data_IF_879485931606
#
_entry.id   IF_879485931606
#
_cell.length_a   1.000
_cell.length_b   1.000
_cell.length_c   1.000
_cell.angle_alpha   90.00
_cell.angle_beta   90.00
_cell.angle_gamma   90.00
#
_symmetry.space_group_name_H-M   'P 1'
#
loop_
_entity.id
_entity.type
_entity.pdbx_description
1 polymer ?
#
# COMPACT_ATOMS: atom_id res chain seq x y z
N UNK A 1 3.46 5.81 -20.59
CA UNK A 1 3.22 4.82 -19.28
C UNK A 1 2.88 3.39 -20.04
N UNK A 2 1.71 3.47 -20.11
CA UNK A 2 0.76 2.07 -20.51
C UNK A 2 0.89 1.52 -22.14
N UNK A 3 0.86 2.72 -22.70
CA UNK A 3 1.23 2.69 -24.27
C UNK A 3 2.82 1.82 -23.98
N UNK A 4 3.75 2.54 -23.38
CA UNK A 4 5.13 1.80 -23.35
C UNK A 4 5.22 0.63 -22.98
N UNK A 5 4.62 0.33 -21.66
CA UNK A 5 4.63 -0.85 -21.28
C UNK A 5 3.59 -2.27 -21.72
N UNK A 6 2.81 -1.49 -22.88
CA UNK A 6 2.17 -2.51 -23.57
C UNK A 6 2.94 -2.54 -24.89
N UNK A 7 4.44 -2.06 -25.34
CA UNK A 7 5.18 -2.23 -26.32
C UNK A 7 6.08 -3.62 -25.65
N UNK A 8 6.04 -3.60 -24.68
CA UNK A 8 7.03 -4.96 -24.14
C UNK A 8 6.29 -6.32 -24.02
N UNK A 9 7.18 -7.34 -24.27
CA UNK A 9 6.68 -8.71 -24.02
C UNK A 9 5.91 -9.10 -22.90
N UNK A 10 6.68 -8.92 -21.84
CA UNK A 10 6.27 -8.32 -20.64
C UNK A 10 6.49 -7.31 -19.71
N UNK A 11 5.61 -7.07 -18.95
CA UNK A 11 5.91 -5.19 -18.18
C UNK A 11 5.27 -5.68 -17.01
N UNK A 12 5.65 -4.71 -15.54
CA UNK A 12 4.92 -4.38 -14.59
C UNK A 12 4.90 -3.05 -14.90
N UNK A 13 3.19 -2.50 -14.42
CA UNK A 13 3.08 -1.04 -14.41
C UNK A 13 2.59 -0.65 -12.60
N UNK A 14 3.24 -0.12 -11.58
CA UNK A 14 2.70 0.36 -10.67
C UNK A 14 2.06 1.56 -10.43
N UNK A 15 0.88 1.62 -10.20
CA UNK A 15 0.11 2.75 -9.59
C UNK A 15 -0.47 2.98 -8.83
N UNK A 16 0.93 3.77 -7.45
CA UNK A 16 0.68 4.14 -6.04
C UNK A 16 -0.36 5.10 -5.75
N UNK A 17 -0.73 5.24 -4.72
CA UNK A 17 -1.79 6.03 -4.51
C UNK A 17 -3.12 6.79 -5.17
N UNK A 18 -3.85 5.55 -4.98
CA UNK A 18 -4.60 5.92 -6.52
C UNK A 18 -5.47 7.05 -5.79
N UNK A 19 -6.11 7.26 -4.50
CA UNK A 19 -6.77 7.94 -4.16
C UNK A 19 -6.39 9.58 -4.17
N UNK A 20 -4.89 9.45 -4.28
CA UNK A 20 -3.80 10.88 -4.74
C UNK A 20 -4.34 10.80 -6.18
N UNK A 21 -4.53 9.74 -6.83
CA UNK A 21 -4.81 10.06 -8.56
C UNK A 21 -5.95 10.75 -9.22
N UNK A 22 -7.06 10.24 -8.11
CA UNK A 22 -8.78 10.44 -8.66
C UNK A 22 -8.78 11.53 -7.55
N UNK A 23 -8.36 12.49 -7.48
CA UNK A 23 -8.45 12.96 -6.33
C UNK A 23 -9.05 13.69 -5.34
N UNK A 24 -9.30 12.62 -4.49
CA UNK A 24 -10.08 11.83 -3.32
C UNK A 24 -10.34 12.71 -2.20
N UNK A 25 -11.29 13.38 -2.11
CA UNK A 25 -11.72 14.05 -0.98
C UNK A 25 -12.88 14.05 -0.02
N UNK A 26 -12.61 13.35 1.40
CA UNK A 26 -13.20 12.97 2.51
C UNK A 26 -13.99 13.88 2.78
N UNK A 27 -13.76 15.16 3.24
CA UNK A 27 -15.08 16.05 3.58
C UNK A 27 -15.86 16.53 2.50
N UNK A 28 -15.95 16.04 1.48
CA UNK A 28 -17.41 15.81 0.46
C UNK A 28 -17.03 15.35 -0.60
N UNK A 29 -17.75 13.73 -0.46
CA UNK A 29 -16.98 12.84 -0.81
C UNK A 29 -16.88 13.11 -2.84
N UNK A 30 -15.77 14.00 -2.68
CA UNK A 30 -15.38 14.11 -4.34
C UNK A 30 -14.22 13.32 -5.18
N UNK A 31 -14.49 13.41 -6.20
CA UNK A 31 -13.26 12.28 -7.04
C UNK A 31 -13.16 13.34 -8.70
N UNK A 32 -12.27 12.96 -8.83
CA UNK A 32 -12.16 12.94 -10.88
C UNK A 32 -12.99 11.70 -11.36
N UNK A 33 -14.24 12.03 -11.32
CA UNK A 33 -14.40 10.87 -12.45
C UNK A 33 -14.01 10.39 -13.72
N UNK A 34 -13.53 11.62 -14.31
CA UNK A 34 -12.81 11.15 -15.60
C UNK A 34 -11.37 10.02 -15.26
N UNK A 35 -10.93 10.63 -14.14
CA UNK A 35 -9.72 10.05 -13.95
C UNK A 35 -10.07 8.31 -13.76
N UNK A 36 -11.25 8.23 -12.65
CA UNK A 36 -11.32 7.08 -12.58
C UNK A 36 -12.11 6.17 -13.78
N UNK A 37 -13.02 6.75 -14.94
CA UNK A 37 -12.85 5.96 -15.99
C UNK A 37 -11.69 5.88 -16.71
N UNK A 38 -10.43 6.57 -16.96
CA UNK A 38 -9.42 6.80 -17.43
C UNK A 38 -8.82 5.49 -17.05
N UNK A 39 -8.54 5.04 -15.84
CA UNK A 39 -7.89 4.03 -14.72
C UNK A 39 -8.66 3.11 -15.37
N UNK A 40 -9.81 3.02 -15.63
CA UNK A 40 -10.36 1.37 -15.57
C UNK A 40 -10.23 0.99 -16.82
N UNK A 41 -10.07 2.10 -18.13
CA UNK A 41 -9.76 1.49 -19.54
C UNK A 41 -8.23 0.83 -19.69
N UNK A 42 -7.54 1.96 -19.39
CA UNK A 42 -5.81 1.47 -19.07
C UNK A 42 -5.62 -0.07 -18.17
N UNK A 43 -6.45 -0.39 -17.44
CA UNK A 43 -6.37 -1.18 -16.57
C UNK A 43 -6.73 -2.71 -17.33
N UNK A 44 -7.95 -2.17 -18.07
CA UNK A 44 -9.06 -3.26 -18.92
C UNK A 44 -8.19 -2.88 -20.41
N UNK A 45 -7.36 -2.10 -20.60
CA UNK A 45 -6.82 -2.57 -22.16
C UNK A 45 -6.52 -3.82 -22.33
N UNK A 46 -7.24 -4.59 -23.79
CA UNK A 46 -6.28 -5.91 -23.96
C UNK A 46 -5.00 -5.44 -25.06
N UNK A 47 -3.85 -6.33 -24.48
CA UNK A 47 -2.63 -6.37 -24.79
C UNK A 47 -2.39 -7.39 -26.10
N UNK A 48 -1.46 -7.06 -27.44
CA UNK A 48 -1.21 -7.60 -28.08
C UNK A 48 -1.20 -9.01 -27.87
N UNK A 49 -1.26 -10.00 -28.92
CA UNK A 49 -0.72 -11.73 -28.78
C UNK A 49 0.94 -11.53 -28.40
N UNK A 50 0.91 -12.42 -27.71
CA UNK A 50 2.47 -12.58 -26.79
C UNK A 50 3.03 -11.71 -26.09
N UNK A 51 1.86 -10.68 -25.19
CA UNK A 51 2.61 -10.01 -24.11
C UNK A 51 1.63 -10.06 -23.15
N UNK A 52 1.96 -9.51 -21.95
CA UNK A 52 1.65 -9.66 -20.74
C UNK A 52 2.11 -8.18 -19.88
N UNK A 53 0.92 -7.70 -19.08
CA UNK A 53 1.19 -7.06 -18.42
C UNK A 53 0.59 -7.10 -17.15
N UNK A 54 1.39 -6.89 -15.78
CA UNK A 54 1.01 -7.21 -14.40
C UNK A 54 0.55 -5.45 -13.82
N UNK A 55 -0.43 -5.04 -13.40
CA UNK A 55 -0.77 -3.83 -13.07
C UNK A 55 -1.04 -4.16 -11.66
N UNK A 56 0.21 -3.04 -10.75
CA UNK A 56 -0.27 -2.85 -9.09
C UNK A 56 -0.75 -2.00 -8.75
N UNK A 57 -1.45 -1.95 -7.85
CA UNK A 57 -1.72 -0.46 -7.64
C UNK A 57 -1.83 -0.50 -5.65
N UNK A 58 -1.76 0.40 -5.41
CA UNK A 58 -1.78 0.55 -3.75
C UNK A 58 -2.97 1.86 -3.89
N UNK A 59 -3.42 1.62 -2.52
CA UNK A 59 -4.93 2.39 -2.08
C UNK A 59 -4.74 2.28 -0.44
N UNK A 60 -4.94 3.36 0.50
CA UNK A 60 -5.44 3.48 1.63
C UNK A 60 -6.89 3.86 1.83
N UNK A 61 -7.41 3.39 0.81
CA UNK A 61 -8.94 3.93 1.02
C UNK A 61 -9.79 3.16 0.40
N UNK A 62 -9.54 1.57 0.01
CA UNK A 62 -10.63 0.15 -0.48
C UNK A 62 -12.08 0.63 -0.63
N UNK A 63 -12.34 1.35 0.88
CA UNK A 63 -13.92 0.96 0.89
C UNK A 63 -14.60 2.20 -0.37
N UNK A 64 -13.91 3.12 -0.43
CA UNK A 64 -14.33 4.94 -1.06
C UNK A 64 -13.96 4.00 -2.68
N UNK A 65 -12.70 3.85 -3.13
CA UNK A 65 -11.99 2.63 -4.13
C UNK A 65 -13.59 1.85 -4.51
N UNK A 66 -14.29 0.96 -3.67
CA UNK A 66 -14.82 0.24 -4.02
C UNK A 66 -16.52 0.64 -4.30
N UNK A 67 -17.09 1.74 -3.29
CA UNK A 67 -18.27 2.92 -3.76
C UNK A 67 -18.17 2.67 -5.20
N UNK A 68 -16.81 3.23 -5.83
CA UNK A 68 -16.82 3.74 -7.24
C UNK A 68 -16.74 3.24 -8.25
N UNK A 69 -16.89 1.22 -7.57
CA UNK A 69 -16.76 0.08 -9.01
C UNK A 69 -15.11 0.01 -9.55
N UNK A 70 -14.05 1.04 -8.68
CA UNK A 70 -13.03 1.23 -8.86
C UNK A 70 -11.92 -0.12 -9.18
N UNK A 71 -12.10 -1.01 -8.00
CA UNK A 71 -11.86 -2.35 -7.10
C UNK A 71 -11.86 -2.92 -8.62
N UNK A 72 -12.84 -3.25 -9.03
CA UNK A 72 -13.43 -4.41 -10.15
C UNK A 72 -12.53 -4.22 -10.83
N UNK A 73 -11.97 -3.08 -11.39
CA UNK A 73 -10.91 -3.32 -12.57
C UNK A 73 -9.76 -4.26 -12.36
N UNK A 74 -9.53 -4.63 -11.10
CA UNK A 74 -8.22 -5.48 -10.34
C UNK A 74 -8.58 -6.53 -10.45
N UNK A 75 -7.64 -7.69 -10.83
CA UNK A 75 -8.24 -9.11 -10.56
C UNK A 75 -8.17 -9.85 -8.88
N UNK A 76 -7.86 -8.83 -8.41
CA UNK A 76 -6.53 -9.55 -7.28
C UNK A 76 -6.71 -7.95 -5.95
N UNK A 77 -6.48 -8.91 -4.80
CA UNK A 77 -6.64 -7.79 -3.64
C UNK A 77 -5.99 -8.26 -2.56
N UNK A 78 -5.01 -7.47 -2.02
CA UNK A 78 -4.53 -8.11 -1.26
C UNK A 78 -4.33 -7.11 -0.13
N UNK A 79 -4.49 -7.74 1.62
CA UNK A 79 -5.11 -6.72 2.29
C UNK A 79 -3.32 -6.40 2.95
N UNK A 80 -2.67 -5.45 2.86
CA UNK A 80 -1.39 -5.26 4.00
C UNK A 80 -1.83 -4.60 5.09
N UNK A 81 -1.87 -5.46 6.19
CA UNK A 81 -2.22 -5.22 7.50
C UNK A 81 -1.30 -3.85 8.15
N UNK A 82 -1.93 -3.52 9.44
CA UNK A 82 -1.17 -2.94 10.14
C UNK A 82 -0.44 -4.20 11.40
N UNK A 83 0.86 -3.82 11.85
CA UNK A 83 1.50 -4.04 13.06
C UNK A 83 0.40 -4.38 14.28
N UNK A 84 -0.12 -5.27 14.79
CA UNK A 84 -0.68 -6.01 16.04
C UNK A 84 0.01 -6.79 16.71
N UNK A 85 0.50 -7.29 16.57
CA UNK A 85 1.40 -8.31 17.65
C UNK A 85 2.67 -7.85 18.05
N UNK A 86 3.23 -8.11 19.31
CA UNK A 86 4.30 -7.82 19.78
C UNK A 86 5.67 -8.34 18.51
N UNK A 87 5.30 -9.56 18.34
CA UNK A 87 6.00 -10.42 17.44
C UNK A 87 6.77 -9.60 15.98
N UNK A 88 5.39 -8.67 15.53
CA UNK A 88 5.73 -7.97 14.14
C UNK A 88 6.62 -7.16 14.74
N UNK A 89 6.52 -6.28 15.83
CA UNK A 89 7.36 -5.17 16.03
C UNK A 89 8.99 -5.41 16.26
N UNK A 90 8.84 -6.88 17.03
CA UNK A 90 10.25 -7.46 17.16
C UNK A 90 11.08 -7.68 16.27
N UNK A 91 10.43 -8.28 15.42
CA UNK A 91 10.90 -8.64 13.77
C UNK A 91 11.61 -7.61 13.40
N UNK A 92 10.62 -6.57 12.94
CA UNK A 92 11.05 -4.89 12.55
C UNK A 92 11.71 -4.49 13.40
N UNK A 93 12.13 -4.13 14.48
CA UNK A 93 13.14 -3.93 15.34
C UNK A 93 14.47 -4.72 14.62
N UNK A 94 14.41 -5.85 15.34
CA UNK A 94 15.40 -6.70 14.71
C UNK A 94 16.23 -6.56 13.31
N UNK A 95 15.48 -6.42 12.10
CA UNK A 95 15.62 -6.57 10.82
C UNK A 95 16.10 -4.76 10.97
N UNK A 96 16.15 -3.68 11.70
CA UNK A 96 16.14 -2.28 11.87
C UNK A 96 17.04 -2.08 12.26
N UNK A 97 17.64 -2.90 13.22
CA UNK A 97 19.66 -3.52 14.07
C UNK A 97 19.67 -1.91 15.06
N UNK A 98 19.01 -0.87 15.31
CA UNK A 98 19.07 0.41 15.52
C UNK A 98 19.28 0.00 17.52
N UNK A 99 18.18 -0.89 17.73
CA UNK A 99 18.11 -1.34 18.93
C UNK A 99 19.05 -2.26 19.92
N UNK A 100 19.91 -2.39 20.99
CA UNK A 100 20.44 -3.91 21.65
C UNK A 100 19.48 -4.50 21.78
N UNK A 101 19.88 -6.40 22.12
CA UNK A 101 19.46 -6.69 22.60
C UNK A 101 18.10 -6.43 24.00
N UNK A 102 18.80 -6.07 24.85
CA UNK A 102 18.59 -5.24 25.83
C UNK A 102 17.19 -4.47 26.07
N UNK A 103 17.48 -3.55 24.86
CA UNK A 103 16.44 -2.27 24.68
C UNK A 103 15.12 -3.13 24.31
N UNK A 104 15.79 -3.93 22.94
CA UNK A 104 14.01 -5.00 22.47
C UNK A 104 13.60 -5.68 23.51
N UNK A 105 14.40 -6.62 24.28
CA UNK A 105 13.97 -7.09 25.22
C UNK A 105 12.69 -6.49 26.69
N UNK A 106 13.36 -4.77 27.06
CA UNK A 106 12.63 -3.85 27.70
C UNK A 106 11.23 -3.64 26.56
N UNK A 107 10.97 -2.92 25.16
CA UNK A 107 10.11 -2.71 24.45
C UNK A 107 8.90 -3.94 24.33
N UNK A 108 9.70 -5.17 24.14
CA UNK A 108 9.00 -6.52 24.15
C UNK A 108 7.88 -6.56 25.69
N UNK A 109 8.17 -6.26 26.70
CA UNK A 109 7.65 -6.53 27.70
C UNK A 109 6.73 -5.32 27.67
N UNK A 110 7.04 -3.83 27.36
CA UNK A 110 6.40 -3.11 27.66
C UNK A 110 4.85 -3.39 26.76
N UNK A 111 5.13 -3.89 25.42
CA UNK A 111 4.23 -4.05 24.35
C UNK A 111 3.07 -5.07 24.74
N UNK A 112 4.12 -6.15 25.59
CA UNK A 112 3.09 -7.19 26.18
C UNK A 112 1.67 -7.00 26.30
N UNK A 113 0.92 -7.92 26.02
CA UNK A 113 -0.41 -7.64 26.53
C UNK A 113 -1.09 -5.97 26.17
N UNK A 114 -0.40 -5.17 25.44
CA UNK A 114 -0.95 -4.08 24.72
C UNK A 114 -1.73 -4.45 23.64
N UNK A 115 -2.76 -3.60 23.39
CA UNK A 115 -3.45 -3.83 21.91
C UNK A 115 -3.07 -2.16 20.64
N UNK A 116 -2.41 -2.35 19.46
CA UNK A 116 -1.63 -1.22 19.30
C UNK A 116 -1.93 -1.85 17.29
N UNK A 117 -1.98 -0.71 17.04
CA UNK A 117 -2.16 -0.86 15.77
C UNK A 117 -1.52 -0.13 14.57
N UNK A 118 0.28 -0.01 14.30
CA UNK A 118 0.56 0.50 13.84
C UNK A 118 1.29 -0.19 12.19
N UNK A 119 1.53 1.09 11.36
CA UNK A 119 2.33 1.09 10.10
C UNK A 119 3.67 0.42 10.15
N UNK A 120 4.45 -0.04 9.24
CA UNK A 120 5.83 0.04 9.92
C UNK A 120 6.59 1.50 9.07
N UNK A 121 5.73 1.90 8.24
CA UNK A 121 6.57 3.65 8.05
C UNK A 121 6.56 4.29 9.40
N UNK A 122 5.60 4.53 10.27
CA UNK A 122 5.33 4.99 11.42
C UNK A 122 6.46 4.47 12.71
N UNK A 123 6.10 3.29 12.55
CA UNK A 123 7.47 2.34 13.66
C UNK A 123 8.75 3.03 13.10
N UNK A 124 9.37 3.07 11.66
CA UNK A 124 10.42 3.78 11.32
C UNK A 124 10.96 5.00 11.89
N UNK A 125 9.60 5.52 12.02
CA UNK A 125 9.71 7.18 12.05
C UNK A 125 9.53 7.19 13.61
N UNK A 126 9.08 6.45 14.09
CA UNK A 126 9.44 6.87 15.91
C UNK A 126 10.85 6.31 16.38
N UNK A 127 11.36 5.52 15.37
CA UNK A 127 12.75 4.78 16.27
C UNK A 127 13.67 6.26 15.16
N UNK A 128 13.43 6.32 14.06
CA UNK A 128 13.98 7.95 13.96
C UNK A 128 14.41 8.80 14.99
N UNK A 129 13.39 9.03 15.74
CA UNK A 129 12.89 10.46 16.83
C UNK A 129 13.74 9.86 17.74
N UNK A 130 13.99 8.59 18.71
CA UNK A 130 14.81 8.24 19.38
C UNK A 130 15.89 7.90 19.44
N UNK A 131 16.09 7.49 18.22
CA UNK A 131 17.90 7.37 17.67
C UNK A 131 18.93 8.11 17.38
N UNK A 132 18.44 9.49 17.51
CA UNK A 132 18.96 10.71 17.29
C UNK A 132 19.24 11.17 18.83
#
# INVERSE_FOLDING_TARGET
IFDDGAKSPLSVVIVDNIEGLIEYNPVGPRFSNFIVQAIRDLVSQPLKAGRRMLVLATTSCRAELAEQNLTQAFSWHIHVNAMSKPEHIMSALEEDDRFTSSERQKIERSISGSRFCIGIKHLIELVDLVSK
#
